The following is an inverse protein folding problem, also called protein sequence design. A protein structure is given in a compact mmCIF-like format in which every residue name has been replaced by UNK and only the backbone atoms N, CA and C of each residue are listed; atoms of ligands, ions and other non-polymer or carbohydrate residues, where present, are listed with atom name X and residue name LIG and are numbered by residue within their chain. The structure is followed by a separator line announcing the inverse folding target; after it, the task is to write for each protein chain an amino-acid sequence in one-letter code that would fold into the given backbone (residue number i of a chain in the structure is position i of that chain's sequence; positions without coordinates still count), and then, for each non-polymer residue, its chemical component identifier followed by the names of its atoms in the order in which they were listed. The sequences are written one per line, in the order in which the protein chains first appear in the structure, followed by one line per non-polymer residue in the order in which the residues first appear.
data_IF_911931746252
#
_entry.id   IF_911931746252
#
_cell.length_a   1.000
_cell.length_b   1.000
_cell.length_c   1.000
_cell.angle_alpha   90.00
_cell.angle_beta   90.00
_cell.angle_gamma   90.00
#
_symmetry.space_group_name_H-M   'P 1'
#
loop_
_entity.id
_entity.type
_entity.pdbx_description
1 polymer ?
#
# COMPACT_ATOMS: atom_id res chain seq x y z
N UNK A 1 -52.28 20.92 -8.78
CA UNK A 1 -50.96 21.53 -10.11
C UNK A 1 -49.97 21.71 -8.67
N UNK A 2 -48.58 20.99 -8.54
CA UNK A 2 -47.65 20.44 -9.72
C UNK A 2 -46.72 21.64 -9.38
N UNK A 3 -45.67 21.57 -9.10
CA UNK A 3 -44.65 20.55 -9.21
C UNK A 3 -43.48 20.37 -7.68
N UNK A 4 -42.50 19.36 -7.84
CA UNK A 4 -41.85 18.67 -6.80
C UNK A 4 -41.02 19.24 -6.18
N UNK A 5 -40.18 18.95 -5.47
CA UNK A 5 -38.85 19.04 -4.83
C UNK A 5 -37.65 18.24 -5.32
N UNK A 6 -37.45 18.39 -5.82
CA UNK A 6 -36.02 17.99 -6.58
C UNK A 6 -34.69 19.14 -6.35
N UNK A 7 -34.25 18.79 -5.32
CA UNK A 7 -32.77 18.91 -4.70
C UNK A 7 -32.31 17.24 -4.61
N UNK A 8 -31.63 16.76 -5.68
CA UNK A 8 -31.11 15.63 -5.54
C UNK A 8 -29.80 15.86 -4.27
N UNK A 9 -30.62 14.99 -2.96
CA UNK A 9 -29.89 14.85 -2.16
C UNK A 9 -28.98 13.24 -2.39
N UNK A 10 -27.41 14.24 -3.38
CA UNK A 10 -25.94 13.14 -3.24
C UNK A 10 -25.17 14.08 -3.30
N UNK A 11 -24.95 15.13 -1.95
CA UNK A 11 -23.71 15.70 -2.47
C UNK A 11 -22.16 14.47 -1.94
N UNK A 12 -22.11 13.76 -2.73
CA UNK A 12 -21.12 12.60 -2.49
C UNK A 12 -19.56 13.92 -2.96
N UNK A 13 -18.40 14.29 -1.99
CA UNK A 13 -17.85 15.63 -2.34
C UNK A 13 -16.90 14.72 -3.65
N UNK A 14 -16.81 15.75 -4.80
CA UNK A 14 -15.81 15.26 -5.79
C UNK A 14 -14.87 14.45 -4.93
N UNK A 15 -14.15 13.04 -5.44
CA UNK A 15 -12.80 13.15 -4.86
C UNK A 15 -12.04 13.36 -5.81
N UNK A 16 -11.28 14.40 -5.73
CA UNK A 16 -10.55 15.57 -6.60
C UNK A 16 -9.11 14.81 -7.34
N UNK A 17 -8.79 13.46 -6.66
CA UNK A 17 -8.20 12.41 -7.36
C UNK A 17 -8.20 11.23 -8.13
N UNK A 18 -9.65 10.98 -8.51
CA UNK A 18 -10.14 10.04 -9.78
C UNK A 18 -11.10 9.97 -10.53
N UNK A 19 -11.47 10.71 -11.15
CA UNK A 19 -12.59 11.60 -11.95
C UNK A 19 -11.73 11.43 -13.37
N UNK A 20 -11.15 10.11 -14.07
CA UNK A 20 -11.43 10.59 -15.24
C UNK A 20 -12.69 9.76 -15.91
N UNK A 21 -13.68 10.99 -16.06
CA UNK A 21 -14.73 10.77 -16.79
C UNK A 21 -15.25 11.65 -17.56
N UNK A 22 -14.36 12.67 -18.81
CA UNK A 22 -15.24 13.00 -19.71
C UNK A 22 -14.47 12.70 -20.52
N UNK A 23 -14.74 11.69 -21.70
CA UNK A 23 -14.69 11.19 -23.24
C UNK A 23 -15.59 12.35 -23.94
N UNK A 24 -14.77 13.39 -24.13
CA UNK A 24 -15.18 14.03 -25.08
C UNK A 24 -15.42 13.67 -26.38
N UNK A 25 -16.56 13.89 -26.66
CA UNK A 25 -16.97 12.82 -28.19
C UNK A 25 -16.02 13.17 -29.32
N UNK A 26 -15.38 11.45 -29.39
CA UNK A 26 -14.86 11.30 -30.48
C UNK A 26 -13.37 10.59 -29.97
N UNK A 27 -12.89 10.41 -28.56
CA UNK A 27 -11.42 9.26 -28.43
C UNK A 27 -12.15 8.22 -28.77
N UNK A 28 -11.24 7.03 -29.23
CA UNK A 28 -11.47 5.35 -29.22
C UNK A 28 -10.71 5.05 -27.98
N UNK A 29 -11.37 4.47 -27.26
CA UNK A 29 -10.97 3.75 -25.83
C UNK A 29 -9.96 3.78 -25.55
N UNK A 30 -9.67 4.34 -24.85
CA UNK A 30 -8.06 4.40 -23.67
C UNK A 30 -8.61 3.73 -22.49
N UNK A 31 -9.11 2.51 -23.02
CA UNK A 31 -9.42 1.53 -21.78
C UNK A 31 -8.63 0.41 -21.75
N UNK A 32 -7.35 0.05 -22.44
CA UNK A 32 -7.32 -1.56 -22.83
C UNK A 32 -5.52 -1.21 -22.22
N UNK A 33 -4.97 -0.11 -21.85
CA UNK A 33 -3.95 0.01 -21.26
C UNK A 33 -3.68 0.90 -19.72
N UNK A 34 -4.60 1.00 -19.05
CA UNK A 34 -4.68 1.63 -17.54
C UNK A 34 -5.47 0.33 -17.07
N UNK A 35 -4.95 -0.33 -16.27
CA UNK A 35 -5.75 -1.19 -15.65
C UNK A 35 -6.74 -0.23 -14.58
N UNK A 36 -7.31 -1.17 -13.62
CA UNK A 36 -8.40 -0.52 -13.04
C UNK A 36 -7.86 -0.02 -11.80
N UNK A 37 -8.27 1.19 -11.72
CA UNK A 37 -8.19 1.79 -10.83
C UNK A 37 -8.27 1.04 -8.89
N UNK A 38 -7.19 1.39 -8.45
CA UNK A 38 -7.60 0.40 -7.06
C UNK A 38 -7.36 1.05 -6.14
N UNK A 39 -6.70 2.39 -5.94
CA UNK A 39 -6.43 3.21 -5.35
C UNK A 39 -7.98 3.46 -4.05
N UNK A 40 -9.25 2.98 -4.36
CA UNK A 40 -10.26 3.41 -3.27
C UNK A 40 -10.11 2.38 -2.37
N UNK A 41 -10.09 1.23 -3.20
CA UNK A 41 -9.93 0.04 -1.94
C UNK A 41 -8.72 -0.06 -1.28
N UNK A 42 -7.74 0.60 -1.57
CA UNK A 42 -6.15 0.31 -0.94
C UNK A 42 -6.29 1.90 0.29
N UNK A 43 -7.34 2.85 -0.21
CA UNK A 43 -7.51 3.91 0.93
C UNK A 43 -8.62 3.71 1.91
N UNK A 44 -9.09 2.64 2.01
CA UNK A 44 -10.18 2.13 2.69
C UNK A 44 -9.56 1.36 3.51
N UNK A 45 -8.57 0.35 3.06
CA UNK A 45 -7.88 -0.50 4.08
C UNK A 45 -6.74 0.78 4.79
N UNK A 46 -6.21 1.10 4.38
CA UNK A 46 -5.39 1.92 5.04
C UNK A 46 -6.11 3.14 5.87
N UNK A 47 -6.95 3.89 5.92
CA UNK A 47 -7.63 4.57 6.67
C UNK A 47 -8.11 3.88 7.85
N UNK A 48 -8.65 3.00 7.68
CA UNK A 48 -9.66 2.25 8.84
C UNK A 48 -9.09 2.13 10.21
N UNK A 49 -9.86 2.84 10.81
CA UNK A 49 -9.41 2.77 12.51
C UNK A 49 -9.37 1.60 13.37
N UNK A 50 -8.70 0.94 13.43
CA UNK A 50 -8.36 -0.66 13.46
C UNK A 50 -7.46 -0.60 14.71
N UNK A 51 -6.56 1.08 15.05
CA UNK A 51 -5.29 0.80 15.50
C UNK A 51 -4.01 0.25 15.39
N UNK A 52 -3.68 -0.55 13.92
CA UNK A 52 -2.56 -0.61 13.80
C UNK A 52 -1.64 0.20 13.18
N UNK A 53 -0.33 -0.19 12.84
CA UNK A 53 0.19 0.69 12.44
C UNK A 53 0.66 0.86 11.00
N UNK A 54 0.78 1.55 10.35
CA UNK A 54 1.12 1.26 9.16
C UNK A 54 1.76 0.33 8.22
N UNK A 55 3.00 -0.17 8.93
CA UNK A 55 3.82 -0.86 8.63
C UNK A 55 3.27 -2.57 8.74
N UNK A 56 2.34 -2.65 9.21
CA UNK A 56 1.79 -4.12 9.48
C UNK A 56 0.26 -3.98 8.90
N UNK A 57 -0.32 -2.76 7.70
CA UNK A 57 -1.61 -2.56 8.36
C UNK A 57 -2.47 -3.52 6.91
N UNK A 58 -1.80 -3.99 6.29
CA UNK A 58 -2.11 -4.76 4.77
C UNK A 58 -2.26 -6.23 6.10
N UNK A 59 -1.75 -6.39 6.85
CA UNK A 59 -2.03 -7.73 7.74
C UNK A 59 -1.55 -8.91 7.92
N UNK A 60 -1.31 -10.24 7.53
CA UNK A 60 -0.68 -10.99 7.33
C UNK A 60 0.93 -11.18 6.16
N UNK A 61 0.73 -10.67 4.86
CA UNK A 61 2.08 -10.11 4.16
C UNK A 61 2.73 -9.47 4.61
N UNK A 62 2.27 -8.45 5.44
CA UNK A 62 3.37 -6.98 6.56
C UNK A 62 3.99 -8.11 7.24
N UNK A 63 2.84 -8.78 8.05
CA UNK A 63 3.69 -9.66 9.28
C UNK A 63 4.74 -10.75 9.05
N UNK A 64 4.80 -11.46 7.91
CA UNK A 64 5.49 -12.57 7.63
C UNK A 64 6.62 -11.65 6.92
N UNK A 65 6.74 -10.36 6.05
CA UNK A 65 7.71 -9.71 5.80
C UNK A 65 8.58 -9.09 7.17
N UNK A 66 7.98 -8.62 7.70
CA UNK A 66 8.31 -7.73 9.06
C UNK A 66 9.46 -9.17 10.18
N UNK A 67 8.86 -10.10 10.10
CA UNK A 67 9.24 -11.31 10.75
C UNK A 67 10.29 -12.17 10.17
N UNK A 68 10.05 -12.41 8.66
CA UNK A 68 11.68 -12.86 7.85
C UNK A 68 12.76 -12.01 8.21
N UNK A 69 12.56 -10.29 7.65
CA UNK A 69 13.38 -9.39 7.84
C UNK A 69 14.09 -9.62 9.20
N UNK A 70 13.33 -9.46 10.37
CA UNK A 70 13.98 -9.23 11.42
C UNK A 70 14.99 -10.73 11.73
N UNK A 71 14.68 -12.10 11.70
CA UNK A 71 15.18 -12.94 11.78
C UNK A 71 16.27 -12.91 10.60
N UNK A 72 16.29 -12.47 9.43
CA UNK A 72 17.40 -12.23 8.68
C UNK A 72 18.71 -11.65 9.24
N UNK A 73 18.23 -10.52 9.53
CA UNK A 73 19.27 -9.13 10.05
C UNK A 73 20.01 -9.71 11.56
N UNK A 74 18.81 -10.19 12.48
CA UNK A 74 19.50 -10.54 13.54
C UNK A 74 20.43 -11.81 13.03
N UNK A 75 20.29 -12.82 12.46
CA UNK A 75 21.20 -13.61 12.02
C UNK A 75 22.22 -13.49 10.77
N UNK A 76 22.19 -12.33 10.53
CA UNK A 76 23.37 -11.41 9.78
C UNK A 76 24.04 -10.89 10.53
N UNK A 77 23.56 -10.26 11.88
CA UNK A 77 24.19 -9.60 12.83
C UNK A 77 25.39 -10.16 13.43
N UNK A 78 24.52 -11.93 14.06
CA UNK A 78 25.25 -12.75 14.75
C UNK A 78 26.24 -13.41 13.79
N UNK A 79 26.12 -13.59 12.91
CA UNK A 79 27.17 -14.44 11.62
C UNK A 79 28.27 -12.92 11.48
N UNK A 80 28.38 -11.77 11.54
CA UNK A 80 29.20 -11.13 11.10
C UNK A 80 29.58 -10.54 12.75
N UNK A 81 29.28 -11.06 13.83
CA UNK A 81 30.25 -11.29 15.20
C UNK A 81 30.73 -12.33 14.85
N UNK A 82 30.41 -13.49 14.67
CA UNK A 82 31.59 -14.69 14.40
C UNK A 82 32.40 -14.45 13.46
N UNK A 83 32.09 -14.13 12.25
CA UNK A 83 33.11 -13.96 11.40
C UNK A 83 34.14 -13.03 11.42
N UNK A 84 34.00 -11.70 12.56
CA UNK A 84 34.80 -11.03 13.35
C UNK A 84 35.43 -11.44 13.77
N UNK A 85 35.20 -12.38 15.05
CA UNK A 85 36.31 -13.11 16.05
C UNK A 85 36.63 -14.17 15.33
N UNK A 86 36.50 -14.59 14.63
CA UNK A 86 37.54 -15.25 13.79
C UNK A 86 38.44 -14.41 13.08
N UNK A 87 38.17 -13.57 12.04
CA UNK A 87 39.06 -12.82 11.46
C UNK A 87 40.22 -11.89 12.54
N UNK A 88 39.48 -11.71 14.02
CA UNK A 88 40.75 -10.99 14.95
C UNK A 88 41.21 -12.30 15.47
N UNK A 89 41.53 -13.43 15.32
CA UNK A 89 42.15 -14.35 15.86
C UNK A 89 43.91 -14.42 15.01
N UNK A 90 44.49 -14.55 15.50
CA UNK A 90 46.06 -14.74 14.37
C UNK A 90 46.38 -15.95 13.98
N UNK A 91 45.98 -15.92 12.74
CA UNK A 91 46.51 -17.38 11.91
C UNK A 91 47.29 -17.83 11.99
N UNK A 92 48.05 -18.92 12.51
CA UNK A 92 49.52 -19.54 12.29
C UNK A 92 49.94 -19.54 10.94
N UNK A 93 51.12 -19.02 10.13
CA UNK A 93 51.27 -19.05 9.41
C UNK A 93 51.78 -20.33 8.99
#
# INVERSE_FOLDING_TARGET
QGLKPLVPTDSSPDLIFGTSKIPGPGLPATETYLGTNKVPDLQKIFQKSDGLPVHLKLGYPDRLLYRTTMALTIGGTIYCLVALIIASQPRKQ
#
